data_IF_006166344548
#
_entry.id   IF_006166344548
#
_cell.length_a   1.000
_cell.length_b   1.000
_cell.length_c   1.000
_cell.angle_alpha   90.00
_cell.angle_beta   90.00
_cell.angle_gamma   90.00
#
_symmetry.space_group_name_H-M   'P 1'
#
loop_
_entity.id
_entity.type
_entity.pdbx_description
1 polymer ?
#
# COMPACT_ATOMS: atom_id res chain seq x y z
N UNK A 1 -17.31 31.14 13.17
CA UNK A 1 -15.82 29.92 13.81
C UNK A 1 -15.63 28.75 13.51
N UNK A 2 -14.20 28.71 13.00
CA UNK A 2 -14.41 27.10 11.87
C UNK A 2 -14.87 25.84 13.03
N UNK A 3 -14.87 24.80 12.72
CA UNK A 3 -15.59 24.13 13.64
C UNK A 3 -14.52 22.83 13.94
N UNK A 4 -14.31 22.21 14.60
CA UNK A 4 -13.44 21.16 15.38
C UNK A 4 -12.90 20.44 13.76
N UNK A 5 -13.76 19.59 13.11
CA UNK A 5 -13.67 19.31 11.39
C UNK A 5 -12.91 20.11 10.50
N UNK A 6 -13.06 21.57 10.74
CA UNK A 6 -12.54 22.35 9.28
C UNK A 6 -10.93 22.66 9.89
N UNK A 7 -10.95 22.49 11.27
CA UNK A 7 -9.20 23.31 11.63
C UNK A 7 -8.84 21.85 11.42
N UNK A 8 -9.02 20.58 11.58
CA UNK A 8 -8.65 19.07 11.56
C UNK A 8 -8.51 19.28 10.22
N UNK A 9 -8.96 19.50 8.98
CA UNK A 9 -9.00 19.06 7.64
C UNK A 9 -8.03 20.29 7.53
N UNK A 10 -8.20 21.16 7.71
CA UNK A 10 -7.10 22.00 7.54
C UNK A 10 -5.48 22.14 7.73
N UNK A 11 -5.23 21.19 8.79
CA UNK A 11 -4.05 20.99 9.16
C UNK A 11 -3.82 19.90 8.44
N UNK A 12 -4.59 18.52 8.26
CA UNK A 12 -4.22 17.68 7.58
C UNK A 12 -3.45 18.02 5.70
N UNK A 13 -4.51 18.75 5.40
CA UNK A 13 -4.53 19.64 4.35
C UNK A 13 -2.61 20.24 3.95
N UNK A 14 -2.15 20.56 5.11
CA UNK A 14 -1.31 21.59 5.20
C UNK A 14 -0.04 20.20 5.68
N UNK A 15 0.16 19.72 5.79
CA UNK A 15 0.83 18.25 6.30
C UNK A 15 1.03 17.55 4.73
N UNK A 16 -0.47 17.57 4.24
CA UNK A 16 -0.35 16.99 2.88
C UNK A 16 0.88 17.76 1.58
N UNK A 17 0.15 19.12 1.92
CA UNK A 17 1.46 19.93 0.85
C UNK A 17 2.76 20.55 1.47
N UNK A 18 2.99 20.35 2.80
CA UNK A 18 4.13 20.52 2.80
C UNK A 18 5.08 19.48 2.47
N UNK A 19 6.42 20.38 1.76
CA UNK A 19 7.17 19.46 1.10
C UNK A 19 8.03 18.67 1.95
N UNK A 20 7.73 17.09 1.95
CA UNK A 20 7.98 15.85 3.02
C UNK A 20 7.79 14.77 2.98
N UNK A 21 8.04 13.88 3.29
CA UNK A 21 8.30 12.66 2.62
C UNK A 21 7.07 12.12 3.70
N UNK A 22 5.26 11.93 2.93
CA UNK A 22 4.38 11.29 3.74
C UNK A 22 4.90 9.70 4.21
N UNK A 23 4.06 9.30 4.80
CA UNK A 23 4.37 8.10 5.87
C UNK A 23 4.07 6.82 4.74
N UNK A 24 3.96 7.42 3.33
CA UNK A 24 4.29 6.28 2.61
C UNK A 24 5.65 5.48 2.26
N UNK A 25 6.20 4.36 1.72
CA UNK A 25 7.56 4.17 1.40
C UNK A 25 7.84 4.61 0.66
N UNK A 26 7.26 5.35 -0.30
CA UNK A 26 7.84 6.27 -1.50
C UNK A 26 8.03 7.93 -1.13
N UNK A 27 7.55 8.44 0.09
CA UNK A 27 7.48 9.86 0.37
C UNK A 27 6.44 10.70 -0.41
N UNK A 28 5.70 10.26 -1.28
CA UNK A 28 5.01 11.20 -1.75
C UNK A 28 3.50 10.38 -2.22
N UNK A 29 2.58 10.85 -2.25
CA UNK A 29 1.05 10.32 -3.21
C UNK A 29 1.74 10.17 -4.36
N UNK A 30 0.89 9.06 -4.67
CA UNK A 30 1.44 8.45 -5.73
C UNK A 30 0.83 9.61 -6.93
N UNK A 31 0.85 9.66 -8.19
CA UNK A 31 0.86 10.84 -9.26
C UNK A 31 -0.56 10.26 -9.80
N UNK A 32 -0.79 8.79 -10.22
CA UNK A 32 -2.47 8.15 -11.02
C UNK A 32 -3.43 9.00 -9.99
N UNK A 33 -3.33 8.69 -8.19
CA UNK A 33 -4.16 9.11 -7.74
C UNK A 33 -4.79 10.26 -7.31
N UNK A 34 -3.49 11.45 -7.48
CA UNK A 34 -3.89 12.73 -6.93
C UNK A 34 -4.90 13.29 -7.49
N UNK A 35 -5.45 13.50 -8.59
CA UNK A 35 -6.58 14.09 -8.95
C UNK A 35 -7.85 13.58 -8.24
N UNK A 36 -7.72 12.52 -8.01
CA UNK A 36 -8.78 11.62 -6.76
C UNK A 36 -8.59 12.30 -5.70
N UNK A 37 -7.53 12.26 -4.99
CA UNK A 37 -7.41 12.79 -3.62
C UNK A 37 -7.74 14.18 -3.78
N UNK A 38 -7.42 14.97 -4.73
CA UNK A 38 -7.81 16.77 -4.26
C UNK A 38 -9.77 16.76 -4.69
N UNK A 39 -10.09 15.80 -5.52
CA UNK A 39 -11.44 15.49 -6.13
C UNK A 39 -11.98 15.56 -4.68
N UNK A 40 -11.75 14.67 -3.86
CA UNK A 40 -12.28 14.01 -2.61
C UNK A 40 -11.90 14.94 -1.71
N UNK A 41 -10.62 16.12 -1.46
CA UNK A 41 -10.01 16.98 -0.64
C UNK A 41 -11.33 18.35 -0.56
N UNK A 42 -11.45 18.55 -2.07
CA UNK A 42 -12.48 19.98 -2.26
C UNK A 42 -14.10 19.48 -1.50
N UNK A 43 -14.41 18.27 -1.34
CA UNK A 43 -15.16 18.27 -0.32
C UNK A 43 -15.25 18.94 1.13
N UNK A 44 -16.25 19.79 1.29
CA UNK A 44 -16.18 20.70 2.52
C UNK A 44 -15.92 20.02 4.13
N UNK A 45 -16.73 18.62 3.70
CA UNK A 45 -16.80 17.41 4.92
C UNK A 45 -16.23 16.32 4.97
N UNK A 46 -15.13 16.13 3.93
CA UNK A 46 -13.97 14.98 3.95
C UNK A 46 -12.79 15.32 3.66
N UNK A 47 -12.32 14.80 4.36
CA UNK A 47 -10.21 14.94 3.78
C UNK A 47 -9.67 13.48 3.91
N UNK A 48 -8.86 13.51 2.84
CA UNK A 48 -7.99 12.02 2.52
C UNK A 48 -6.71 12.14 3.75
N UNK A 49 -6.52 10.98 4.83
CA UNK A 49 -5.53 10.90 5.50
C UNK A 49 -4.72 10.14 5.22
N UNK A 50 -4.59 9.27 4.55
CA UNK A 50 -3.11 8.08 3.80
C UNK A 50 -4.29 7.59 2.65
N UNK A 51 -3.06 7.12 1.71
CA UNK A 51 -3.25 6.79 0.81
C UNK A 51 -2.19 6.05 -0.37
N UNK A 52 -2.89 4.93 -0.82
CA UNK A 52 -1.35 4.09 -1.82
C UNK A 52 -2.12 3.61 -2.94
N UNK A 53 -1.87 3.95 -4.33
CA UNK A 53 -2.78 3.69 -5.54
C UNK A 53 -2.64 2.05 -5.86
N UNK A 54 -2.11 1.18 -5.08
CA UNK A 54 -1.77 0.01 -5.19
C UNK A 54 -0.72 -0.13 -5.94
N UNK A 55 0.17 -1.27 -5.93
CA UNK A 55 1.68 -1.61 -6.11
C UNK A 55 1.46 -3.16 -6.31
N UNK A 56 3.03 -3.39 -6.70
CA UNK A 56 3.85 -4.22 -7.20
C UNK A 56 4.59 -4.35 -6.27
N UNK A 57 5.11 -5.88 -5.38
CA UNK A 57 5.88 -5.61 -4.78
C UNK A 57 6.67 -6.96 -4.51
N UNK A 58 8.30 -7.17 -4.13
CA UNK A 58 8.43 -8.25 -3.85
C UNK A 58 9.29 -8.04 -2.06
N UNK A 59 8.77 -8.82 -1.46
CA UNK A 59 9.14 -8.34 0.38
C UNK A 59 9.40 -9.99 0.93
N UNK A 60 10.32 -9.75 1.38
CA UNK A 60 10.80 -11.07 2.14
C UNK A 60 10.35 -10.88 3.78
N UNK A 61 9.85 -11.68 4.41
CA UNK A 61 9.28 -12.02 5.73
C UNK A 61 9.93 -11.96 6.34
N UNK A 62 9.73 -11.58 8.35
CA UNK A 62 10.69 -11.75 8.68
C UNK A 62 10.69 -13.22 9.83
N UNK A 63 12.03 -12.89 10.22
CA UNK A 63 12.46 -14.28 11.54
C UNK A 63 10.88 -13.96 12.58
N UNK A 64 11.03 -12.83 13.06
CA UNK A 64 10.09 -12.76 13.85
C UNK A 64 8.39 -12.59 13.74
N UNK A 65 8.05 -12.16 11.83
CA UNK A 65 6.93 -12.57 11.78
C UNK A 65 5.88 -14.03 11.21
N UNK A 66 5.17 -14.83 12.31
CA UNK A 66 5.11 -16.19 11.45
C UNK A 66 3.52 -15.65 11.19
N UNK A 67 3.07 -14.69 10.78
CA UNK A 67 2.26 -13.89 10.40
C UNK A 67 2.64 -12.94 8.97
N UNK A 68 1.95 -13.87 7.62
CA UNK A 68 2.06 -13.45 6.39
C UNK A 68 1.08 -11.97 6.39
N UNK A 69 1.78 -11.39 6.17
CA UNK A 69 1.30 -9.48 5.30
C UNK A 69 1.15 -8.36 6.49
N UNK A 70 2.18 -8.06 7.49
CA UNK A 70 1.96 -7.58 8.37
C UNK A 70 3.16 -6.32 8.07
N UNK A 71 2.70 -4.76 7.89
CA UNK A 71 3.87 -4.13 8.07
C UNK A 71 4.41 -3.89 8.66
N UNK A 72 5.88 -4.26 8.93
CA UNK A 72 6.92 -3.84 10.06
C UNK A 72 7.29 -4.44 11.22
N UNK A 73 6.90 -5.59 10.96
CA UNK A 73 7.65 -6.53 11.82
C UNK A 73 9.02 -7.14 11.34
N UNK A 74 9.74 -6.18 10.74
CA UNK A 74 11.18 -6.46 10.46
C UNK A 74 11.87 -7.15 8.91
N UNK A 75 10.47 -7.37 8.18
CA UNK A 75 10.50 -8.18 6.60
C UNK A 75 10.86 -6.98 5.85
N UNK A 76 11.23 -7.14 4.88
CA UNK A 76 11.82 -5.97 3.51
C UNK A 76 11.49 -6.25 2.21
N UNK A 77 11.74 -5.30 1.88
CA UNK A 77 11.05 -4.68 -0.19
C UNK A 77 11.96 -4.92 -0.33
N UNK A 78 12.37 -5.83 -1.31
CA UNK A 78 13.24 -5.83 -2.45
C UNK A 78 13.21 -5.10 -3.49
N UNK A 79 11.76 -5.04 -3.55
CA UNK A 79 10.78 -3.90 -5.08
C UNK A 79 9.84 -3.57 -4.70
N UNK A 80 9.60 -2.25 -4.95
CA UNK A 80 7.96 -1.67 -5.28
C UNK A 80 7.88 -0.73 -6.59
N UNK A 81 7.10 -0.79 -7.31
CA UNK A 81 6.29 -0.71 -8.23
C UNK A 81 4.91 0.07 -8.24
N UNK A 82 4.35 1.08 -8.67
CA UNK A 82 3.06 1.63 -8.19
C UNK A 82 2.77 1.63 -10.07
N UNK A 83 3.58 1.26 -11.05
CA UNK A 83 2.76 1.25 -11.92
C UNK A 83 2.98 -0.26 -12.90
N UNK A 84 1.53 -0.62 -13.69
CA UNK A 84 1.83 -1.76 -14.31
C UNK A 84 3.00 -2.40 -14.83
N UNK A 85 3.18 -3.73 -14.99
CA UNK A 85 4.46 -4.38 -15.65
C UNK A 85 3.62 -4.46 -17.21
N UNK A 86 4.61 -3.61 -17.77
CA UNK A 86 3.86 -3.33 -19.36
C UNK A 86 5.07 -3.83 -20.19
N UNK A 87 6.53 -5.03 -19.50
CA UNK A 87 6.92 -5.96 -20.35
C UNK A 87 6.16 -6.61 -21.20
N UNK A 88 6.39 -6.85 -23.08
CA UNK A 88 5.79 -8.60 -23.38
C UNK A 88 7.30 -9.87 -23.16
N UNK A 89 6.34 -10.82 -22.52
CA UNK A 89 6.93 -11.72 -21.45
C UNK A 89 7.42 -12.34 -22.54
N UNK A 90 7.60 -12.07 -23.97
CA UNK A 90 8.55 -13.28 -24.79
C UNK A 90 9.71 -13.22 -25.16
N UNK A 91 10.65 -12.03 -24.16
CA UNK A 91 12.19 -11.92 -24.02
C UNK A 91 12.67 -11.94 -22.91
N UNK A 92 11.60 -11.99 -21.63
CA UNK A 92 12.52 -11.28 -20.04
C UNK A 92 12.70 -12.35 -19.45
N UNK A 93 13.43 -12.80 -18.75
CA UNK A 93 14.26 -13.32 -17.60
C UNK A 93 13.41 -12.68 -16.42
N UNK A 94 12.16 -12.88 -15.62
CA UNK A 94 11.55 -12.20 -15.38
C UNK A 94 12.16 -12.12 -14.07
N UNK A 95 12.63 -13.28 -13.63
CA UNK A 95 13.04 -13.38 -12.26
C UNK A 95 14.69 -12.30 -12.32
N UNK A 96 15.50 -12.20 -13.04
CA UNK A 96 16.50 -10.94 -12.69
C UNK A 96 15.92 -9.73 -12.52
N UNK A 97 14.24 -9.55 -12.99
CA UNK A 97 13.82 -8.42 -13.04
C UNK A 97 12.87 -8.48 -11.59
N UNK A 98 12.55 -8.93 -11.22
CA UNK A 98 11.73 -9.22 -10.18
C UNK A 98 12.88 -9.18 -8.48
N UNK A 99 14.15 -10.08 -9.15
CA UNK A 99 15.42 -9.87 -7.90
C UNK A 99 15.75 -8.48 -8.05
N UNK A 100 16.01 -7.41 -8.96
CA UNK A 100 16.35 -6.27 -8.96
C UNK A 100 18.12 -6.72 -8.82
N UNK A 101 18.53 -7.35 -9.43
CA UNK A 101 19.74 -7.33 -9.00
C UNK A 101 20.96 -8.12 -7.66
N UNK A 102 19.83 -8.80 -7.09
CA UNK A 102 20.43 -9.56 -6.14
C UNK A 102 20.50 -11.28 -7.07
N UNK A 103 21.79 -11.76 -6.25
CA UNK A 103 22.33 -12.92 -7.33
C UNK A 103 20.68 -14.26 -6.55
N UNK A 104 20.08 -15.43 -7.23
CA UNK A 104 19.10 -15.84 -7.16
C UNK A 104 19.55 -17.15 -7.91
N UNK A 105 19.59 -18.35 -7.48
CA UNK A 105 19.50 -19.67 -7.52
C UNK A 105 18.34 -20.46 -7.54
N UNK A 106 18.32 -21.06 -8.72
CA UNK A 106 17.41 -22.32 -8.60
C UNK A 106 17.16 -23.13 -8.22
N UNK A 107 16.50 -24.14 -7.43
CA UNK A 107 16.48 -25.50 -6.50
C UNK A 107 15.72 -25.82 -6.54
N UNK A 108 15.90 -27.44 -6.15
CA UNK A 108 15.00 -28.40 -5.98
C UNK A 108 13.96 -27.56 -4.66
N UNK A 109 12.78 -28.00 -4.57
CA UNK A 109 11.74 -27.37 -3.88
C UNK A 109 12.19 -28.24 -2.25
N UNK A 110 12.79 -29.22 -2.17
CA UNK A 110 13.33 -29.54 -0.84
C UNK A 110 14.21 -29.08 -0.23
N UNK A 111 15.24 -28.23 -1.07
CA UNK A 111 16.22 -28.21 -1.21
C UNK A 111 16.06 -26.20 -0.84
N UNK A 112 15.31 -26.09 -0.91
CA UNK A 112 14.61 -24.65 -0.84
C UNK A 112 14.36 -24.80 1.02
N UNK A 113 13.59 -24.91 1.85
CA UNK A 113 12.87 -25.13 2.62
C UNK A 113 13.58 -24.60 3.98
N UNK A 114 14.87 -23.84 3.75
CA UNK A 114 15.68 -23.35 4.74
C UNK A 114 15.70 -21.81 4.56
N UNK A 115 14.90 -20.62 5.00
CA UNK A 115 15.45 -19.35 4.69
C UNK A 115 13.51 -18.96 5.31
N UNK A 116 13.67 -17.08 5.11
CA UNK A 116 12.92 -16.43 4.95
C UNK A 116 11.87 -16.29 3.61
N UNK A 117 11.14 -16.22 3.58
CA UNK A 117 10.12 -16.58 2.44
C UNK A 117 10.25 -15.18 1.83
N UNK A 118 10.15 -15.47 0.37
CA UNK A 118 10.16 -14.11 -0.52
C UNK A 118 8.72 -14.25 -1.17
N UNK A 119 7.89 -13.41 -1.29
CA UNK A 119 6.89 -13.06 -1.68
C UNK A 119 6.43 -12.09 -2.67
N UNK A 120 6.01 -12.76 -3.95
CA UNK A 120 5.59 -11.42 -5.01
C UNK A 120 4.13 -11.12 -4.88
N UNK A 121 3.88 -9.95 -4.82
CA UNK A 121 2.55 -9.62 -3.97
C UNK A 121 2.23 -8.36 -5.31
N UNK A 122 0.80 -8.22 -5.13
CA UNK A 122 -0.12 -7.22 -5.66
C UNK A 122 -0.95 -6.56 -4.25
N UNK A 123 -0.39 -5.51 -3.85
CA UNK A 123 -1.59 -4.85 -3.13
C UNK A 123 -2.46 -4.01 -3.86
N UNK A 124 -3.43 -3.58 -3.70
CA UNK A 124 -4.68 -2.79 -4.44
C UNK A 124 -4.44 -1.25 -3.43
N UNK A 125 -5.54 -0.34 -4.73
CA UNK A 125 -5.64 0.94 -4.17
C UNK A 125 -6.10 0.48 -2.75
N UNK A 126 -5.69 1.16 -1.75
CA UNK A 126 -6.19 1.83 -0.12
C UNK A 126 -6.34 3.11 -0.49
N UNK A 127 -7.32 3.84 0.17
CA UNK A 127 -7.58 5.05 0.44
C UNK A 127 -8.04 4.98 2.40
N UNK A 128 -7.94 6.11 3.01
CA UNK A 128 -8.31 6.44 4.92
C UNK A 128 -8.75 8.01 4.30
N UNK A 129 -10.07 8.37 4.66
CA UNK A 129 -10.82 9.29 4.49
C UNK A 129 -11.41 9.59 6.02
N UNK A 130 -11.41 10.88 6.34
CA UNK A 130 -12.04 11.28 7.33
C UNK A 130 -12.90 12.07 7.06
N UNK A 131 -14.53 11.68 7.99
CA UNK A 131 -15.40 12.69 7.31
C UNK A 131 -15.85 13.33 8.77
N UNK A 132 -16.80 14.53 8.48
CA UNK A 132 -17.30 15.56 9.62
C UNK A 132 -18.61 14.50 10.09
N UNK A 133 -19.40 13.84 9.23
CA UNK A 133 -20.54 13.48 9.37
C UNK A 133 -20.76 12.11 9.47
N UNK A 134 -21.57 11.14 10.00
CA UNK A 134 -21.86 9.48 9.66
C UNK A 134 -22.83 9.85 8.66
N UNK A 135 -23.70 10.70 8.10
CA UNK A 135 -23.99 10.70 6.91
C UNK A 135 -23.63 10.97 5.71
N UNK A 136 -22.69 11.83 5.70
CA UNK A 136 -21.67 12.33 4.77
C UNK A 136 -20.64 10.99 4.11
N UNK A 137 -20.17 10.34 5.51
CA UNK A 137 -19.53 8.91 5.43
C UNK A 137 -20.47 8.09 4.82
N UNK A 138 -21.45 7.92 4.93
CA UNK A 138 -22.45 6.61 4.28
C UNK A 138 -22.74 6.85 2.70
N UNK A 139 -23.49 8.16 2.69
CA UNK A 139 -23.04 8.27 0.97
C UNK A 139 -21.77 8.39 0.37
N UNK A 140 -20.83 9.05 0.81
CA UNK A 140 -19.59 8.50 0.10
C UNK A 140 -19.32 6.71 0.10
N UNK A 141 -19.48 5.97 1.16
CA UNK A 141 -19.10 4.15 1.06
C UNK A 141 -20.61 4.04 0.16
N UNK A 142 -21.23 3.99 -0.11
CA UNK A 142 -22.20 3.64 -0.98
C UNK A 142 -21.66 4.27 -2.22
N UNK A 143 -21.07 5.13 -2.76
CA UNK A 143 -20.67 6.09 -3.96
C UNK A 143 -19.32 4.33 -4.19
N UNK A 144 -18.63 4.47 -3.42
CA UNK A 144 -17.52 3.48 -3.12
C UNK A 144 -17.94 1.69 -3.55
N UNK A 145 -18.90 1.57 -2.44
CA UNK A 145 -19.44 0.22 -3.14
C UNK A 145 -20.08 0.30 -4.46
N UNK A 146 -20.60 0.93 -5.06
CA UNK A 146 -21.14 1.26 -6.57
C UNK A 146 -20.15 1.23 -7.60
N UNK A 147 -18.84 1.25 -6.66
CA UNK A 147 -17.67 1.42 -7.63
C UNK A 147 -16.75 -0.02 -7.95
N UNK A 148 -17.17 -0.58 -7.09
CA UNK A 148 -16.20 -2.80 -7.27
C UNK A 148 -15.45 -2.11 -5.31
N UNK A 149 -15.71 -1.33 -5.30
CA UNK A 149 -14.75 -1.20 -3.59
C UNK A 149 -15.41 -2.12 -2.31
N UNK A 150 -16.01 -3.46 -2.88
CA UNK A 150 -16.87 -4.73 -2.14
C UNK A 150 -16.72 -4.46 -0.09
N UNK A 151 -14.80 -4.37 -0.27
CA UNK A 151 -13.98 -4.43 1.25
C UNK A 151 -14.07 -3.39 2.09
N UNK A 152 -15.17 -2.24 1.25
CA UNK A 152 -14.61 -0.93 1.58
C UNK A 152 -15.84 -0.99 2.79
N UNK A 153 -15.19 -0.07 4.15
CA UNK A 153 -16.57 0.26 5.42
C UNK A 153 -16.07 1.60 6.13
N UNK A 154 -16.73 1.16 7.47
CA UNK A 154 -16.25 2.91 8.19
C UNK A 154 -15.69 2.43 9.63
N UNK A 155 -14.74 3.06 10.37
CA UNK A 155 -14.15 2.48 11.11
C UNK A 155 -14.86 3.94 12.19
N UNK A 156 -15.34 3.78 12.89
CA UNK A 156 -16.09 4.84 13.55
C UNK A 156 -15.39 4.45 15.25
N UNK A 157 -14.82 5.85 15.52
CA UNK A 157 -14.01 5.78 17.08
C UNK A 157 -14.93 7.31 17.62
N UNK A 158 -14.65 7.33 18.77
CA UNK A 158 -15.08 8.66 19.40
C UNK A 158 -15.15 9.94 19.07
N UNK A 159 -13.94 9.71 18.13
CA UNK A 159 -13.33 11.49 17.66
C UNK A 159 -13.32 11.47 16.30
N UNK A 160 -13.67 10.28 15.47
CA UNK A 160 -13.34 10.39 13.61
C UNK A 160 -14.78 9.18 13.57
N UNK A 161 -14.54 10.00 12.03
CA UNK A 161 -15.35 8.83 11.04
C UNK A 161 -14.57 8.30 9.84
N UNK A 162 -13.97 7.29 9.92
CA UNK A 162 -12.87 6.90 9.10
C UNK A 162 -13.66 6.32 7.79
N UNK A 163 -13.86 6.59 6.67
CA UNK A 163 -13.71 5.73 5.09
C UNK A 163 -12.97 4.92 5.11
N UNK A 164 -12.73 3.26 5.22
CA UNK A 164 -11.73 2.79 4.88
C UNK A 164 -12.22 2.35 3.13
N UNK A 165 -11.32 2.77 2.20
CA UNK A 165 -11.81 2.32 1.26
C UNK A 165 -10.58 0.92 0.87
N UNK A 166 -10.94 -0.08 0.51
CA UNK A 166 -10.64 -1.17 0.35
C UNK A 166 -10.83 -2.06 -0.93
N UNK A 167 -10.46 -2.66 -1.78
CA UNK A 167 -10.77 -3.84 -2.91
C UNK A 167 -9.86 -5.21 -2.06
N UNK A 168 -10.48 -6.58 -2.23
CA UNK A 168 -10.10 -7.81 -2.41
C UNK A 168 -9.32 -8.11 -3.39
N UNK A 169 -9.08 -7.60 -4.86
CA UNK A 169 -8.26 -7.76 -5.77
C UNK A 169 -6.73 -8.26 -5.27
N UNK A 170 -6.05 -8.27 -4.28
CA UNK A 170 -4.66 -8.48 -3.87
C UNK A 170 -4.50 -10.17 -3.78
N UNK A 171 -3.22 -9.82 -4.46
CA UNK A 171 -2.25 -11.55 -4.20
C UNK A 171 -1.03 -11.45 -3.91
N UNK A 172 -0.95 -12.50 -3.38
CA UNK A 172 0.59 -13.31 -2.19
C UNK A 172 0.81 -14.29 -2.95
N UNK A 173 2.04 -14.60 -3.74
CA UNK A 173 2.67 -15.63 -4.25
C UNK A 173 3.99 -16.01 -3.69
N UNK A 174 4.35 -17.01 -3.12
CA UNK A 174 5.93 -16.98 -2.88
C UNK A 174 6.56 -17.77 -3.73
N UNK A 175 7.78 -17.13 -3.96
CA UNK A 175 8.33 -16.92 -4.94
C UNK A 175 9.86 -17.67 -4.64
N UNK A 176 10.41 -17.64 -3.60
CA UNK A 176 11.78 -18.47 -2.59
C UNK A 176 12.02 -18.03 -1.61
N UNK A 177 12.79 -18.88 -1.44
CA UNK A 177 13.76 -18.55 0.27
C UNK A 177 14.99 -17.34 -0.10
N UNK A 178 15.00 -16.24 0.83
CA UNK A 178 16.48 -16.10 1.17
C UNK A 178 17.14 -16.57 2.38
N UNK A 179 18.24 -17.57 2.10
CA UNK A 179 19.51 -18.04 2.28
C UNK A 179 20.34 -17.25 3.20
N UNK A 180 20.19 -17.04 4.72
CA UNK A 180 20.91 -16.10 5.48
C UNK A 180 22.64 -16.17 4.66
N UNK A 181 22.95 -16.34 3.68
CA UNK A 181 24.42 -16.21 3.49
C UNK A 181 24.73 -15.01 2.58
N UNK A 182 25.91 -14.15 3.50
CA UNK A 182 26.51 -13.00 2.60
C UNK A 182 25.18 -11.79 2.94
N UNK A 183 26.03 -10.64 3.23
CA UNK A 183 25.57 -9.23 3.89
C UNK A 183 25.18 -8.83 2.43
N UNK A 184 23.38 -9.02 2.48
CA UNK A 184 22.72 -8.23 1.31
C UNK A 184 22.22 -6.58 2.02
N UNK A 185 23.05 -6.06 1.16
CA UNK A 185 22.30 -4.46 1.79
C UNK A 185 21.40 -4.04 0.60
N UNK A 186 20.49 -4.05 1.94
CA UNK A 186 18.81 -3.59 1.42
C UNK A 186 19.03 -2.00 0.67
N UNK A 187 18.87 -1.53 -0.95
CA UNK A 187 18.62 -0.49 -1.11
C UNK A 187 17.55 0.38 -0.49
N UNK A 188 17.92 1.66 -0.10
CA UNK A 188 17.08 2.42 0.72
C UNK A 188 16.28 2.83 -0.08
#
# INVERSE_FOLDING_TARGET
>A
MKSEFQKKKENILNKLKAEGPDSSPKGFPDEHIVSLLNLINYHPHLVTTSSCSGRIAVYVESEIANNIGGKGLGGKWLMVQHEPWDDHLENLDILAKICGGYPFKTVDFDDSKKGLLIHFKFEPLILHILSETISTARTFLISALSSSFRESGLILSKKNIIIAIRSSIGFSCPIGYLKKEQNVEYGK
#
